data_IF_424701190631
#
_entry.id   IF_424701190631
#
_cell.length_a   1.000
_cell.length_b   1.000
_cell.length_c   1.000
_cell.angle_alpha   90.00
_cell.angle_beta   90.00
_cell.angle_gamma   90.00
#
_symmetry.space_group_name_H-M   'P 1'
#
loop_
_entity.id
_entity.type
_entity.pdbx_description
1 polymer ?
#
# COMPACT_ATOMS: atom_id res chain seq x y z
N UNK A 1 -12.40 -2.51 -3.94
CA UNK A 1 -11.05 -3.14 -4.18
C UNK A 1 -10.81 -3.10 -2.52
N UNK A 2 -9.65 -3.62 -2.38
CA UNK A 2 -8.99 -3.59 -1.09
C UNK A 2 -8.61 -2.15 -0.07
N UNK A 3 -9.02 -1.00 -1.00
CA UNK A 3 -9.28 0.53 -0.55
C UNK A 3 -10.24 0.98 -1.08
N UNK A 4 -10.90 1.82 0.23
CA UNK A 4 -12.08 2.35 0.05
C UNK A 4 -11.50 3.30 -1.40
N UNK A 5 -12.75 3.43 -2.44
CA UNK A 5 -13.20 4.74 -3.04
C UNK A 5 -12.72 5.70 -2.80
N UNK A 6 -12.20 6.58 -3.23
CA UNK A 6 -11.73 8.24 -2.47
C UNK A 6 -10.81 8.73 -3.47
N UNK A 7 -10.24 10.09 -3.21
CA UNK A 7 -9.44 10.92 -3.82
C UNK A 7 -8.18 10.58 -3.33
N UNK A 8 -7.87 10.44 -1.67
CA UNK A 8 -6.36 10.02 -1.04
C UNK A 8 -7.01 8.23 -0.83
N UNK A 9 -5.79 7.70 -0.82
CA UNK A 9 -5.09 6.60 -0.25
C UNK A 9 -6.20 5.68 -0.51
N UNK A 10 -6.37 5.54 -2.06
CA UNK A 10 -7.34 4.69 -2.85
C UNK A 10 -6.34 3.84 -3.35
N UNK A 11 -5.09 3.68 -3.78
CA UNK A 11 -4.13 2.99 -4.39
C UNK A 11 -3.27 2.07 -3.65
N UNK A 12 -3.53 0.64 -3.87
CA UNK A 12 -2.75 -0.39 -2.99
C UNK A 12 -1.67 -0.90 -3.33
N UNK A 13 -0.68 -1.04 -2.19
CA UNK A 13 0.30 -1.06 -1.94
C UNK A 13 0.80 -2.24 -1.01
N UNK A 14 1.74 -2.69 -1.13
CA UNK A 14 3.13 -3.10 -0.02
C UNK A 14 4.29 -2.74 0.64
N UNK A 15 3.99 -1.91 1.60
CA UNK A 15 4.92 -1.00 1.84
C UNK A 15 5.77 -2.22 3.34
N UNK A 16 7.25 -1.34 3.65
CA UNK A 16 8.00 -1.60 4.70
C UNK A 16 7.19 -1.20 6.00
N UNK A 17 8.80 -0.73 6.64
CA UNK A 17 8.41 0.27 7.87
C UNK A 17 8.48 1.67 7.73
N UNK A 18 7.45 2.94 8.44
CA UNK A 18 6.97 3.76 7.32
C UNK A 18 8.39 4.97 8.63
N UNK A 19 8.40 6.33 8.18
CA UNK A 19 8.78 7.04 9.13
C UNK A 19 7.00 7.67 9.50
N UNK A 20 7.08 7.90 10.68
CA UNK A 20 5.77 8.32 11.77
C UNK A 20 4.49 7.06 11.40
N UNK A 21 4.79 5.84 10.96
CA UNK A 21 4.00 5.61 10.47
C UNK A 21 2.94 5.83 9.27
N UNK A 22 2.99 6.80 8.48
CA UNK A 22 2.52 7.75 7.42
C UNK A 22 3.09 8.10 6.42
N UNK A 23 4.71 7.73 6.43
CA UNK A 23 6.02 8.14 5.29
C UNK A 23 6.20 6.70 4.94
N UNK A 24 5.69 6.02 3.73
CA UNK A 24 6.88 4.89 3.35
C UNK A 24 7.42 5.13 2.32
N UNK A 25 8.45 5.15 2.58
CA UNK A 25 9.66 5.10 1.37
C UNK A 25 9.87 4.16 0.44
N UNK A 26 9.73 2.92 1.10
CA UNK A 26 9.76 1.29 0.55
C UNK A 26 8.23 0.73 0.28
N UNK A 27 7.63 1.23 -0.79
CA UNK A 27 6.12 0.68 -1.21
C UNK A 27 6.65 0.23 -2.70
N UNK A 28 6.13 -1.21 -2.62
CA UNK A 28 5.89 -1.98 -4.10
C UNK A 28 4.46 -1.46 -4.62
N UNK A 29 3.82 -1.99 -5.26
CA UNK A 29 2.80 -2.78 -6.31
C UNK A 29 2.61 -4.30 -6.09
N UNK A 30 1.38 -4.34 -5.83
CA UNK A 30 1.16 -6.08 -5.48
C UNK A 30 1.29 -6.86 -6.76
N UNK A 31 2.12 -8.08 -7.06
CA UNK A 31 1.94 -8.27 -8.35
C UNK A 31 0.65 -9.48 -8.75
N UNK A 32 0.12 -9.61 -7.54
CA UNK A 32 -1.02 -10.15 -7.49
C UNK A 32 -2.52 -9.55 -7.65
N UNK A 33 -3.35 -9.69 -8.00
CA UNK A 33 -4.89 -9.23 -7.69
C UNK A 33 -5.32 -9.43 -6.70
N UNK A 34 -5.75 -8.56 -5.54
CA UNK A 34 -6.11 -8.79 -3.97
C UNK A 34 -7.85 -9.47 -5.01
N UNK A 35 -8.30 -9.84 -3.65
CA UNK A 35 -10.15 -10.66 -3.81
C UNK A 35 -10.16 -11.10 -2.52
N UNK A 36 -11.20 -11.63 -2.44
CA UNK A 36 -12.01 -12.21 -0.95
C UNK A 36 -11.45 -13.11 -0.43
N UNK A 37 -10.62 -14.29 -1.27
CA UNK A 37 -9.91 -15.33 -0.69
C UNK A 37 -8.36 -14.91 -0.79
N UNK A 38 -7.60 -13.68 -1.46
CA UNK A 38 -6.57 -13.43 -1.53
C UNK A 38 -6.34 -12.23 -0.87
N UNK A 39 -6.79 -11.44 0.13
CA UNK A 39 -6.65 -10.50 0.46
C UNK A 39 -5.37 -9.77 0.73
N UNK A 40 -5.41 -8.01 0.21
CA UNK A 40 -4.32 -7.36 0.40
C UNK A 40 -3.39 -7.63 1.09
N UNK A 41 -4.05 -7.92 2.95
CA UNK A 41 -2.86 -7.94 3.75
C UNK A 41 -1.78 -9.54 3.52
N UNK A 42 -2.81 -10.44 3.51
CA UNK A 42 -2.39 -11.68 2.86
C UNK A 42 -0.83 -11.62 1.68
N UNK A 43 -1.31 -10.98 0.86
CA UNK A 43 -0.24 -10.84 -0.14
C UNK A 43 1.01 -10.15 -0.16
N UNK A 44 0.60 -9.00 0.69
CA UNK A 44 2.02 -8.33 1.41
C UNK A 44 3.00 -9.19 2.01
N UNK A 45 2.15 -9.72 3.29
CA UNK A 45 2.32 -10.88 4.56
C UNK A 45 3.83 -11.48 3.60
N UNK A 46 2.96 -11.91 2.64
CA UNK A 46 4.30 -13.29 1.86
C UNK A 46 5.55 -12.94 1.34
N UNK A 47 5.31 -11.17 1.17
CA UNK A 47 6.69 -10.52 0.69
C UNK A 47 7.54 -9.86 2.29
N UNK A 48 6.65 -10.31 3.21
CA UNK A 48 7.09 -9.27 4.75
C UNK A 48 7.01 -7.91 4.81
N UNK A 49 5.91 -7.69 4.00
CA UNK A 49 5.86 -5.98 3.91
C UNK A 49 4.24 -6.08 4.39
N UNK A 50 3.72 -4.61 4.66
CA UNK A 50 2.58 -4.43 5.14
C UNK A 50 1.57 -4.10 4.25
N UNK A 51 0.47 -4.23 3.52
CA UNK A 51 -0.94 -3.75 3.22
C UNK A 51 -0.60 -2.11 3.37
N UNK A 52 -0.98 -1.72 2.31
CA UNK A 52 -1.72 -0.02 2.86
C UNK A 52 -2.17 0.52 1.43
N UNK A 53 -2.75 1.63 2.12
CA UNK A 53 -3.62 2.22 0.93
C UNK A 53 -3.11 3.53 0.59
N UNK A 54 -2.72 4.02 -0.68
CA UNK A 54 -1.55 4.90 -0.66
C UNK A 54 -2.33 6.32 -2.07
N UNK A 55 -1.62 7.54 -1.87
CA UNK A 55 -2.06 8.05 -2.10
C UNK A 55 -0.74 8.69 -3.35
N UNK A 56 -0.99 8.43 -5.02
CA UNK A 56 0.09 8.21 -5.76
C UNK A 56 0.02 10.03 -5.62
N UNK A 57 1.29 10.62 -5.37
CA UNK A 57 1.28 12.47 -6.18
C UNK A 57 1.88 12.82 -5.22
N UNK A 58 2.79 12.75 -4.00
CA UNK A 58 3.91 13.84 -3.40
C UNK A 58 5.25 13.68 -4.56
N UNK A 59 5.17 14.42 -5.21
CA UNK A 59 6.51 14.14 -5.90
C UNK A 59 7.35 14.75 -5.07
N UNK A 60 8.72 14.15 -4.72
CA UNK A 60 9.75 14.71 -4.36
C UNK A 60 10.19 14.19 -2.44
N UNK A 61 8.97 13.55 -2.42
CA UNK A 61 8.82 13.03 -0.73
C UNK A 61 8.57 11.21 -0.57
N UNK A 62 8.07 10.89 -1.34
CA UNK A 62 7.46 9.66 -1.39
C UNK A 62 6.08 9.13 -1.47
N UNK A 63 5.48 7.75 -1.07
CA UNK A 63 3.96 7.83 -0.64
C UNK A 63 3.32 7.89 0.32
N UNK A 64 2.06 8.58 0.40
CA UNK A 64 1.65 8.88 1.68
C UNK A 64 0.28 7.74 1.49
N UNK A 65 0.83 7.02 2.96
CA UNK A 65 -0.09 5.86 3.41
C UNK A 65 -0.30 6.02 4.56
#
# INVERSE_FOLDING_TARGET
GPCTAGVTNNIPKCCGAGILDLLYLDCETPREVSSILNPLDAICARQGLQAKCCTLGIADLGVLC
#
